data_IF_196480741220
#
_entry.id   IF_196480741220
#
_cell.length_a   1.000
_cell.length_b   1.000
_cell.length_c   1.000
_cell.angle_alpha   90.00
_cell.angle_beta   90.00
_cell.angle_gamma   90.00
#
_symmetry.space_group_name_H-M   'P 1'
#
loop_
_entity.id
_entity.type
_entity.pdbx_description
1 polymer ?
#
# COMPACT_ATOMS: atom_id res chain seq x y z
N UNK A 1 3.04 -6.25 -11.03
CA UNK A 1 2.30 -6.17 -10.32
C UNK A 1 0.94 -5.01 -10.66
N UNK A 2 -0.16 -5.34 -10.49
CA UNK A 2 -1.44 -5.26 -10.37
C UNK A 2 -2.65 -5.38 -9.98
N UNK A 3 -3.00 -4.84 -8.41
CA UNK A 3 -4.03 -4.43 -8.15
C UNK A 3 -5.58 -3.41 -8.22
N UNK A 4 -7.20 -4.17 -8.17
CA UNK A 4 -8.02 -3.25 -7.94
C UNK A 4 -8.51 -3.43 -6.76
N UNK A 5 -8.61 -2.25 -5.83
CA UNK A 5 -9.31 -2.50 -4.59
C UNK A 5 -10.39 -1.16 -4.50
N UNK A 6 -11.20 -1.79 -3.59
CA UNK A 6 -12.03 -0.04 -3.47
C UNK A 6 -11.65 1.01 -2.16
N UNK A 7 -11.79 2.18 -2.61
CA UNK A 7 -10.70 3.32 -2.30
C UNK A 7 -10.99 3.04 -0.80
N UNK A 8 -12.41 2.94 0.25
CA UNK A 8 -12.63 3.15 1.73
C UNK A 8 -11.16 1.85 1.67
N UNK A 9 -10.99 0.97 1.40
CA UNK A 9 -10.78 -0.65 1.83
C UNK A 9 -8.94 -0.04 1.97
N UNK A 10 -8.54 0.53 1.04
CA UNK A 10 -7.23 0.78 0.99
C UNK A 10 -6.87 1.67 1.74
N UNK A 11 -7.20 2.93 1.66
CA UNK A 11 -7.36 4.04 2.82
C UNK A 11 -7.43 3.87 4.13
N UNK A 12 -7.98 3.09 4.44
CA UNK A 12 -8.50 2.60 5.74
C UNK A 12 -6.82 1.67 6.09
N UNK A 13 -6.39 0.68 5.45
CA UNK A 13 -5.19 0.17 5.16
C UNK A 13 -4.04 1.10 5.17
N UNK A 14 -3.56 1.96 4.73
CA UNK A 14 -2.86 3.05 4.73
C UNK A 14 -2.52 4.02 5.96
N UNK A 15 -4.34 4.44 6.39
CA UNK A 15 -4.35 5.37 7.60
C UNK A 15 -3.91 4.15 8.97
N UNK A 16 -4.20 3.01 8.89
CA UNK A 16 -3.68 1.84 10.04
C UNK A 16 -2.17 1.47 9.69
N UNK A 17 -1.42 2.22 8.76
CA UNK A 17 0.13 1.69 8.16
C UNK A 17 0.80 3.18 9.08
N UNK A 18 0.11 4.59 9.02
CA UNK A 18 1.26 5.41 8.78
C UNK A 18 1.64 6.04 9.86
N UNK A 19 1.60 5.20 11.48
CA UNK A 19 2.47 4.94 12.83
C UNK A 19 3.47 4.28 13.02
N UNK A 20 3.56 3.23 11.92
CA UNK A 20 4.59 2.51 11.41
C UNK A 20 6.22 3.52 10.38
N UNK A 21 5.65 4.23 10.01
CA UNK A 21 6.62 4.87 8.96
C UNK A 21 7.60 5.62 9.55
N UNK A 22 9.07 6.14 9.12
CA UNK A 22 9.55 7.24 9.46
C UNK A 22 9.11 7.72 8.38
N UNK A 23 8.93 9.54 9.27
CA UNK A 23 8.19 10.37 8.60
C UNK A 23 8.70 11.47 8.39
N UNK A 24 10.00 11.72 8.61
CA UNK A 24 11.07 12.83 8.27
C UNK A 24 11.90 12.65 6.83
N UNK A 25 12.29 11.75 6.32
CA UNK A 25 13.00 11.19 5.62
C UNK A 25 12.35 10.68 4.39
N UNK A 26 11.70 11.46 3.40
CA UNK A 26 10.86 10.64 2.81
C UNK A 26 11.96 9.87 1.68
N UNK A 27 13.44 9.58 1.58
CA UNK A 27 14.09 8.59 1.08
C UNK A 27 14.52 7.03 1.38
N UNK A 28 14.34 7.32 2.75
CA UNK A 28 14.25 5.79 3.53
C UNK A 28 13.02 5.12 3.36
N UNK A 29 13.79 3.89 2.69
CA UNK A 29 12.80 2.82 2.55
C UNK A 29 11.68 2.48 3.81
N UNK A 30 12.29 2.96 4.75
CA UNK A 30 11.38 2.96 6.53
C UNK A 30 10.12 3.97 5.88
N UNK A 31 10.11 4.86 5.06
CA UNK A 31 8.92 6.14 4.55
C UNK A 31 8.02 5.31 3.87
N UNK A 32 8.29 3.96 3.46
CA UNK A 32 7.34 3.67 2.52
C UNK A 32 6.51 2.06 2.86
N UNK A 33 5.78 1.98 2.60
CA UNK A 33 4.55 0.71 2.22
C UNK A 33 5.00 -0.24 1.33
N UNK A 34 5.01 -1.73 1.64
CA UNK A 34 5.44 -2.45 0.97
C UNK A 34 4.06 -3.36 0.32
N UNK A 35 4.01 -3.56 -0.32
CA UNK A 35 3.01 -4.23 -1.10
C UNK A 35 3.27 -5.44 -1.75
N UNK A 36 2.76 -6.86 -1.69
CA UNK A 36 2.82 -8.11 -2.50
C UNK A 36 1.37 -8.43 -2.77
N UNK A 37 1.17 -8.92 -3.89
CA UNK A 37 0.29 -9.44 -4.25
C UNK A 37 0.17 -10.66 -4.67
N UNK A 38 0.26 -12.22 -4.28
CA UNK A 38 0.38 -13.76 -4.56
C UNK A 38 -0.49 -14.08 -4.20
N UNK A 39 -0.93 -14.92 -5.21
CA UNK A 39 -1.68 -16.69 -4.87
C UNK A 39 -3.06 -16.17 -4.18
N UNK A 40 -3.56 -15.07 -4.67
CA UNK A 40 -4.79 -14.57 -4.14
C UNK A 40 -4.83 -13.54 -2.95
N UNK A 41 -3.99 -13.25 -2.54
CA UNK A 41 -3.49 -12.73 -1.13
C UNK A 41 -2.76 -11.14 -0.95
N UNK A 42 -2.99 -10.46 -1.06
CA UNK A 42 -2.36 -9.07 -0.63
C UNK A 42 -1.80 -8.67 0.88
N UNK A 43 -0.76 -8.61 0.80
CA UNK A 43 0.53 -8.74 2.26
C UNK A 43 1.12 -6.77 2.40
N UNK A 44 0.37 -6.46 2.44
CA UNK A 44 0.65 -5.03 3.09
C UNK A 44 1.46 -4.49 4.12
N UNK A 45 2.63 -3.92 4.24
CA UNK A 45 3.45 -3.53 5.25
C UNK A 45 3.83 -2.62 5.51
N UNK A 46 4.20 -2.02 7.03
CA UNK A 46 4.88 -1.08 7.39
C UNK A 46 5.69 -1.14 8.64
N UNK A 47 6.93 -0.83 8.93
CA UNK A 47 8.05 -0.57 9.74
C UNK A 47 9.14 0.46 9.95
N UNK A 48 9.24 0.73 11.24
CA UNK A 48 10.21 1.81 11.46
C UNK A 48 11.42 1.23 11.83
N UNK A 49 11.55 -0.21 11.56
CA UNK A 49 12.75 -0.88 12.15
C UNK A 49 12.80 -1.71 13.87
N UNK A 50 11.88 -0.82 14.59
CA UNK A 50 11.15 -1.39 16.19
C UNK A 50 10.19 -2.23 15.71
N UNK A 51 9.22 -1.17 15.34
CA UNK A 51 7.86 -2.12 14.99
C UNK A 51 7.18 -2.32 13.90
N UNK A 52 6.48 -3.09 13.60
CA UNK A 52 6.05 -3.07 12.44
C UNK A 52 4.39 -3.42 12.05
N UNK A 53 3.58 -3.38 11.11
CA UNK A 53 2.37 -3.66 10.48
C UNK A 53 2.35 -4.49 9.54
N UNK A 54 1.49 -5.75 9.65
CA UNK A 54 1.62 -6.53 8.38
C UNK A 54 -0.11 -6.70 8.28
N UNK A 55 -0.68 -6.48 7.30
CA UNK A 55 -1.91 -6.36 6.75
C UNK A 55 -2.15 -7.65 5.73
N UNK A 56 -2.94 -8.88 6.46
CA UNK A 56 -3.36 -9.82 5.09
C UNK A 56 -4.63 -10.16 4.63
N UNK A 57 -5.27 -9.84 3.15
CA UNK A 57 -6.28 -9.87 3.02
C UNK A 57 -6.45 -10.45 1.27
N UNK A 58 -7.75 -10.70 1.19
CA UNK A 58 -7.69 -11.30 0.15
C UNK A 58 -9.00 -9.89 -0.67
N UNK A 59 -9.63 -9.69 -0.32
CA UNK A 59 -10.29 -8.51 -0.55
C UNK A 59 -10.14 -7.80 -1.43
N UNK A 60 -8.40 -7.46 -1.96
CA UNK A 60 -8.05 -7.00 -3.08
C UNK A 60 -7.69 -7.87 -4.40
N UNK A 61 -8.54 -7.38 -5.50
CA UNK A 61 -8.65 -8.64 -6.91
C UNK A 61 -7.00 -8.10 -7.50
N UNK A 62 -6.28 -9.17 -7.67
CA UNK A 62 -5.24 -9.25 -8.08
C UNK A 62 -5.06 -9.56 -9.67
N UNK A 63 -4.89 -8.70 -10.35
CA UNK A 63 -4.84 -8.79 -12.05
C UNK A 63 -3.84 -9.22 -12.26
N UNK A 64 -2.46 -8.75 -12.14
CA UNK A 64 -0.77 -9.25 -12.42
C UNK A 64 -0.08 -9.25 -10.90
N UNK A 65 0.02 -10.60 -10.40
CA UNK A 65 1.29 -10.68 -9.36
C UNK A 65 2.41 -9.84 -9.36
N UNK A 66 2.80 -9.63 -8.18
CA UNK A 66 3.97 -9.16 -7.73
C UNK A 66 4.30 -8.33 -6.76
N UNK A 67 4.91 -7.28 -6.51
CA UNK A 67 5.17 -6.47 -5.30
C UNK A 67 6.02 -4.75 -5.77
N UNK A 68 5.42 -4.24 -5.07
CA UNK A 68 6.48 -2.96 -4.81
C UNK A 68 6.53 -2.31 -3.77
N UNK A 69 6.98 -0.96 -3.78
CA UNK A 69 6.98 -0.35 -2.24
C UNK A 69 6.62 1.28 -3.25
N UNK A 70 5.86 2.06 -2.07
CA UNK A 70 5.42 3.34 -2.64
C UNK A 70 5.57 3.97 -1.00
N UNK A 71 5.85 5.86 -0.98
CA UNK A 71 5.60 6.24 0.46
C UNK A 71 4.72 6.56 0.53
N UNK A 72 4.26 6.16 1.98
CA UNK A 72 2.97 5.97 2.81
C UNK A 72 2.50 6.96 3.12
N UNK A 73 2.75 8.23 3.00
CA UNK A 73 2.55 9.97 3.35
C UNK A 73 1.96 10.16 1.83
N UNK A 74 3.00 10.13 1.06
CA UNK A 74 2.38 10.75 -0.69
C UNK A 74 1.11 9.70 -1.04
N UNK A 75 1.50 8.30 -1.09
CA UNK A 75 0.55 7.14 -1.07
C UNK A 75 -1.09 7.70 -0.71
N UNK A 76 -1.01 8.29 1.06
CA UNK A 76 -2.64 7.97 1.40
C UNK A 76 -3.07 9.85 1.07
N UNK A 77 -2.10 10.38 0.86
CA UNK A 77 -2.75 11.82 0.76
C UNK A 77 -3.31 11.77 -1.07
N UNK A 78 -2.61 10.99 -1.74
CA UNK A 78 -3.00 10.80 -3.04
C UNK A 78 -4.61 10.06 -2.82
N UNK A 79 -4.57 9.38 -2.09
CA UNK A 79 -6.12 8.11 -2.11
C UNK A 79 -7.02 9.43 -1.76
N UNK A 80 -6.99 10.30 -0.37
CA UNK A 80 -7.68 10.81 -0.20
C UNK A 80 -8.64 11.66 -0.82
N UNK A 81 -8.09 12.04 -1.90
CA UNK A 81 -8.15 13.04 -3.05
C UNK A 81 -9.05 12.82 -3.94
N UNK A 82 -9.23 11.60 -4.58
CA UNK A 82 -9.93 10.27 -5.51
C UNK A 82 -11.40 10.34 -5.06
N UNK A 83 -12.05 10.04 -6.49
CA UNK A 83 -13.56 9.72 -5.97
C UNK A 83 -14.06 8.61 -5.24
N UNK A 84 -14.94 8.15 -4.36
CA UNK A 84 -15.20 6.99 -3.67
C UNK A 84 -15.68 5.95 -4.78
N UNK A 85 -14.55 5.00 -5.17
CA UNK A 85 -14.89 4.46 -6.60
C UNK A 85 -13.70 3.21 -6.15
N UNK A 86 -13.47 2.11 -7.08
CA UNK A 86 -12.44 1.30 -7.29
C UNK A 86 -11.26 2.08 -7.88
N UNK A 87 -10.36 1.81 -7.20
CA UNK A 87 -8.49 2.25 -7.62
C UNK A 87 -8.07 0.91 -8.08
N UNK A 88 -7.24 1.20 -9.74
CA UNK A 88 -6.12 0.67 -9.66
C UNK A 88 -5.17 0.80 -9.80
N UNK A 89 -4.25 -0.21 -8.44
CA UNK A 89 -2.03 -0.10 -9.01
C UNK A 89 -1.67 -0.80 -9.40
N UNK A 90 -0.74 -0.05 -10.44
CA UNK A 90 -0.03 -0.47 -11.48
C UNK A 90 1.20 -0.17 -11.43
N UNK A 91 2.20 -1.07 -11.67
CA UNK A 91 3.50 -1.19 -12.13
C UNK A 91 3.38 -0.45 -13.44
N UNK A 92 4.25 0.53 -14.12
CA UNK A 92 4.48 0.74 -15.62
C UNK A 92 5.28 -0.23 -15.91
N UNK A 93 4.84 -1.07 -17.09
CA UNK A 93 6.13 -1.50 -17.97
C UNK A 93 7.23 -1.00 -18.48
N UNK A 94 8.27 -1.64 -18.17
CA UNK A 94 9.64 -0.76 -18.27
C UNK A 94 10.04 -1.31 -19.78
#
# INVERSE_FOLDING_TARGET
MKIRVQKQSIESILINLQPFLEKKDASQITSHIFFEAKDNLCIIKSTDLEIGLSIQTKHITIDHEGSCTANGKKLLDIIRILKDDEITLELPDN
#
